data_IF_566220806068
#
_entry.id   IF_566220806068
#
_cell.length_a   1.000
_cell.length_b   1.000
_cell.length_c   1.000
_cell.angle_alpha   90.00
_cell.angle_beta   90.00
_cell.angle_gamma   90.00
#
_symmetry.space_group_name_H-M   'P 1'
#
loop_
_entity.id
_entity.type
_entity.pdbx_description
1 polymer ?
#
# COMPACT_ATOMS: atom_id res chain seq x y z
N UNK A 1 5.10 -17.93 -7.20
CA UNK A 1 4.86 -17.84 -6.17
C UNK A 1 3.29 -17.10 -4.99
N UNK A 2 2.37 -18.12 -4.81
CA UNK A 2 1.42 -16.88 -4.75
C UNK A 2 0.95 -16.22 -3.58
N UNK A 3 1.02 -14.91 -3.40
CA UNK A 3 1.22 -14.12 -2.54
C UNK A 3 -0.34 -14.37 -1.75
N UNK A 4 -0.03 -15.09 -0.89
CA UNK A 4 -1.73 -14.86 0.05
C UNK A 4 -1.03 -14.51 1.31
N UNK A 5 -2.27 -13.75 1.41
CA UNK A 5 -2.76 -12.07 2.78
C UNK A 5 -2.92 -13.31 3.95
N UNK A 6 -1.95 -12.76 4.82
CA UNK A 6 -2.15 -13.49 6.00
C UNK A 6 -2.02 -12.15 7.19
N UNK A 7 -3.52 -12.03 8.18
CA UNK A 7 -3.93 -11.34 8.79
C UNK A 7 -3.06 -11.47 10.46
N UNK A 8 -2.01 -12.24 10.50
CA UNK A 8 -1.48 -12.57 11.41
C UNK A 8 0.15 -12.43 11.11
N UNK A 9 0.61 -11.91 9.88
CA UNK A 9 2.03 -11.29 9.82
C UNK A 9 2.30 -10.13 9.77
N UNK A 10 3.39 -9.43 10.17
CA UNK A 10 3.63 -7.84 10.79
C UNK A 10 3.04 -7.43 9.00
N UNK A 11 2.09 -6.62 9.27
CA UNK A 11 2.06 -5.99 7.81
C UNK A 11 2.39 -4.34 8.29
N UNK A 12 3.21 -3.59 6.92
CA UNK A 12 3.06 -1.85 7.27
C UNK A 12 1.80 -1.31 6.66
N UNK A 13 1.78 -0.57 7.18
CA UNK A 13 0.58 0.55 7.33
C UNK A 13 1.66 1.46 6.52
N UNK A 14 0.54 1.96 5.26
CA UNK A 14 0.84 3.20 4.46
C UNK A 14 -0.45 4.45 4.51
N UNK A 15 -0.38 5.60 5.68
CA UNK A 15 -1.78 6.10 5.37
C UNK A 15 -0.72 7.86 4.54
N UNK A 16 -1.48 8.11 3.22
CA UNK A 16 -1.25 9.21 3.06
C UNK A 16 -2.61 9.90 1.68
N UNK A 17 -1.74 10.50 1.46
CA UNK A 17 -2.16 11.55 0.02
C UNK A 17 -1.46 10.93 -0.79
N UNK A 18 -1.72 10.06 -2.17
CA UNK A 18 -1.46 8.99 -3.07
C UNK A 18 -1.92 9.96 -4.07
N UNK A 19 -2.37 11.00 -4.64
CA UNK A 19 -2.89 12.00 -5.56
C UNK A 19 -1.68 13.10 -5.67
N UNK A 20 -1.68 13.80 -6.96
CA UNK A 20 -1.18 12.66 -7.94
C UNK A 20 0.11 11.69 -7.62
N UNK A 21 -0.54 9.95 -8.50
CA UNK A 21 0.43 9.34 -8.40
C UNK A 21 1.74 9.58 -9.28
N UNK A 22 2.93 9.23 -8.70
CA UNK A 22 4.25 9.57 -9.07
C UNK A 22 4.99 8.00 -8.72
N UNK A 23 6.21 8.45 -9.48
CA UNK A 23 7.71 7.19 -9.69
C UNK A 23 8.01 6.77 -7.52
N UNK A 24 7.77 7.74 -7.21
CA UNK A 24 8.56 8.24 -5.94
C UNK A 24 7.56 7.07 -4.43
N UNK A 25 6.07 7.23 -4.69
CA UNK A 25 5.36 6.21 -4.42
C UNK A 25 5.52 4.61 -4.55
N UNK A 26 5.80 4.23 -5.99
CA UNK A 26 6.31 2.97 -6.72
C UNK A 26 7.47 2.95 -5.69
N UNK A 27 8.45 3.77 -5.87
CA UNK A 27 9.87 3.02 -5.07
C UNK A 27 9.59 2.82 -3.60
N UNK A 28 8.96 4.06 -2.93
CA UNK A 28 7.99 3.41 -1.71
C UNK A 28 7.96 2.33 -0.90
N UNK A 29 6.80 2.09 -1.85
CA UNK A 29 6.09 0.93 -1.96
C UNK A 29 6.68 -0.43 -1.84
N UNK A 30 7.70 -0.29 -3.20
CA UNK A 30 8.75 -1.89 -3.45
C UNK A 30 9.59 -2.06 -2.02
N UNK A 31 10.07 -0.64 -1.57
CA UNK A 31 10.99 -0.87 -0.43
C UNK A 31 10.41 -0.73 1.02
N UNK A 32 9.58 -1.04 0.85
CA UNK A 32 8.29 -1.59 2.19
C UNK A 32 7.49 -2.64 1.71
N UNK A 33 7.36 -3.40 0.82
CA UNK A 33 6.96 -5.02 0.39
C UNK A 33 8.42 -5.59 0.42
N UNK A 34 9.19 -5.05 -0.07
CA UNK A 34 10.05 -6.00 0.53
C UNK A 34 11.00 -6.27 1.71
N UNK A 35 10.73 -5.25 2.45
CA UNK A 35 10.66 -5.42 3.61
C UNK A 35 9.75 -6.13 4.98
N UNK A 36 8.88 -6.20 4.76
CA UNK A 36 7.52 -6.19 5.44
C UNK A 36 7.02 -7.67 4.51
N UNK A 37 7.01 -8.00 3.30
CA UNK A 37 6.23 -8.78 2.79
C UNK A 37 4.33 -8.73 2.29
N UNK A 38 3.99 -7.98 3.19
CA UNK A 38 2.59 -7.42 3.28
C UNK A 38 2.49 -5.75 3.55
N UNK A 39 1.46 -5.30 2.90
CA UNK A 39 1.41 -3.50 2.85
C UNK A 39 -0.43 -3.30 2.90
N UNK A 40 -0.38 -2.31 4.04
CA UNK A 40 -2.11 -1.99 3.88
C UNK A 40 -1.74 -0.52 3.08
N UNK A 41 -2.37 -0.15 2.13
CA UNK A 41 -2.31 1.21 2.05
C UNK A 41 -3.69 1.75 2.24
N UNK A 42 -3.57 2.92 2.90
CA UNK A 42 -4.95 4.27 3.30
C UNK A 42 -4.70 5.23 2.31
N UNK A 43 -4.90 5.70 1.66
CA UNK A 43 -5.18 6.62 1.00
C UNK A 43 -6.42 7.41 1.18
N UNK A 44 -5.90 8.84 1.89
CA UNK A 44 -6.47 9.96 1.97
C UNK A 44 -7.30 10.57 1.47
N UNK A 45 -8.82 11.01 1.17
CA UNK A 45 -9.59 11.42 -0.09
C UNK A 45 -9.07 13.22 -0.28
N UNK A 46 -8.42 13.28 -1.25
CA UNK A 46 -8.13 14.52 -1.89
C UNK A 46 -9.55 14.84 -2.81
N UNK A 47 -10.36 15.73 -2.61
CA UNK A 47 -11.28 16.48 -4.04
C UNK A 47 -12.60 15.79 -3.77
N UNK A 48 -13.36 14.31 -2.79
CA UNK A 48 -14.48 13.66 -2.49
C UNK A 48 -14.34 12.09 -3.86
N UNK A 49 -12.48 11.83 -3.66
CA UNK A 49 -12.16 10.72 -4.48
C UNK A 49 -12.06 9.29 -3.36
N UNK A 50 -13.17 7.90 -3.32
CA UNK A 50 -13.07 6.96 -2.87
C UNK A 50 -11.87 6.59 -1.93
N UNK A 51 -11.74 6.33 -0.82
CA UNK A 51 -10.94 5.78 -0.41
C UNK A 51 -10.86 4.32 -0.60
N UNK A 52 -9.82 3.77 -1.42
CA UNK A 52 -9.47 2.37 -1.65
C UNK A 52 -7.92 1.82 -0.76
N UNK A 53 -8.41 0.84 0.35
CA UNK A 53 -8.14 -0.33 0.87
C UNK A 53 -7.50 -1.00 -0.38
N UNK A 54 -6.00 -0.96 -0.78
CA UNK A 54 -5.33 -1.70 -1.64
C UNK A 54 -4.25 -2.34 -0.96
N UNK A 55 -5.10 -3.64 -0.67
CA UNK A 55 -4.46 -4.78 -0.54
C UNK A 55 -3.41 -5.08 -1.61
N UNK A 56 -2.57 -4.56 -2.17
CA UNK A 56 -1.07 -5.29 -2.97
C UNK A 56 -0.99 -6.42 -3.10
N UNK A 57 -1.69 -7.65 -3.83
CA UNK A 57 -0.70 -8.78 -3.93
C UNK A 57 0.12 -8.90 -4.99
N UNK A 58 1.20 -8.88 -5.23
CA UNK A 58 2.28 -9.05 -6.29
C UNK A 58 2.35 -10.43 -6.58
#
# INVERSE_FOLDING_TARGET
MTHQWDNKKPTAQMLGRWQPFHDGHYTFFKEIIKKTGQVCIQIRDVQGVMIILLILKQ
#
